data_IF_362444340308
#
_entry.id   IF_362444340308
#
_cell.length_a   1.000
_cell.length_b   1.000
_cell.length_c   1.000
_cell.angle_alpha   90.00
_cell.angle_beta   90.00
_cell.angle_gamma   90.00
#
_symmetry.space_group_name_H-M   'P 1'
#
loop_
_entity.id
_entity.type
_entity.pdbx_description
1 polymer ?
#
# COMPACT_ATOMS: atom_id res chain seq x y z
N UNK A 1 -0.27 12.11 -26.85
CA UNK A 1 0.72 10.79 -26.47
C UNK A 1 1.71 11.94 -25.32
N UNK A 2 1.78 13.14 -25.09
CA UNK A 2 2.25 14.07 -24.33
C UNK A 2 1.15 14.42 -22.91
N UNK A 3 0.39 14.53 -22.91
CA UNK A 3 -0.56 14.74 -22.07
C UNK A 3 -1.65 13.53 -21.40
N UNK A 4 -1.76 12.66 -22.12
CA UNK A 4 -2.15 11.73 -21.86
C UNK A 4 -1.77 9.85 -21.95
N UNK A 5 -2.05 8.87 -21.20
CA UNK A 5 -1.65 8.04 -20.96
C UNK A 5 -2.33 6.59 -22.08
N UNK A 6 -1.96 7.91 -23.69
CA UNK A 6 -2.59 6.91 -24.66
C UNK A 6 -1.46 5.68 -25.48
N UNK A 7 -1.95 4.85 -26.15
CA UNK A 7 -0.55 4.66 -26.71
C UNK A 7 -0.50 4.57 -28.48
N UNK A 8 0.36 4.60 -28.95
CA UNK A 8 -0.10 4.60 -30.53
C UNK A 8 -1.06 3.43 -30.98
N UNK A 9 -0.98 2.46 -30.59
CA UNK A 9 -1.77 1.60 -31.28
C UNK A 9 -3.37 1.74 -30.59
N UNK A 10 -3.74 2.72 -29.80
CA UNK A 10 -5.51 3.20 -29.32
C UNK A 10 -5.64 4.71 -30.54
N UNK A 11 -4.52 4.98 -30.99
CA UNK A 11 -4.10 5.94 -31.90
C UNK A 11 -4.55 5.76 -33.48
N UNK A 12 -4.06 4.56 -33.82
CA UNK A 12 -4.49 3.68 -34.86
C UNK A 12 -5.68 3.33 -35.18
N UNK A 13 -6.51 3.30 -33.99
CA UNK A 13 -8.08 2.69 -33.67
C UNK A 13 -9.03 3.80 -34.30
N UNK A 14 -8.41 4.71 -33.65
CA UNK A 14 -9.15 6.30 -33.75
C UNK A 14 -9.06 7.14 -35.26
N UNK A 15 -7.59 7.08 -35.40
CA UNK A 15 -6.95 8.06 -36.74
C UNK A 15 -6.54 7.15 -37.78
N UNK A 16 -6.56 6.10 -37.82
CA UNK A 16 -6.31 5.20 -38.47
C UNK A 16 -4.67 5.03 -39.27
N UNK A 17 -3.82 5.71 -38.70
CA UNK A 17 -2.75 5.50 -38.65
C UNK A 17 -1.81 4.51 -38.06
N UNK A 18 -1.27 3.94 -38.92
CA UNK A 18 -0.39 2.54 -38.73
C UNK A 18 0.45 3.06 -37.47
N UNK A 19 0.29 1.79 -36.55
CA UNK A 19 0.82 2.28 -34.85
C UNK A 19 2.43 2.47 -34.50
N UNK A 20 2.54 1.02 -35.28
CA UNK A 20 4.58 1.06 -35.35
C UNK A 20 4.96 2.05 -36.37
N UNK A 21 4.35 2.47 -37.48
CA UNK A 21 5.11 3.77 -38.05
C UNK A 21 4.74 5.01 -37.10
N UNK A 22 4.18 5.25 -36.75
CA UNK A 22 3.74 6.19 -35.99
C UNK A 22 4.78 6.82 -34.39
N UNK A 23 4.68 5.27 -33.89
CA UNK A 23 5.56 5.14 -32.50
C UNK A 23 7.16 5.56 -33.09
N UNK A 24 7.48 4.95 -34.12
CA UNK A 24 9.17 4.92 -34.64
C UNK A 24 9.39 6.57 -35.27
N UNK A 25 8.02 7.34 -35.70
CA UNK A 25 8.07 8.76 -35.81
C UNK A 25 7.96 9.42 -34.76
N UNK A 26 7.14 9.51 -33.81
CA UNK A 26 7.33 9.65 -32.39
C UNK A 26 8.50 9.85 -31.76
N UNK A 27 8.76 9.10 -31.69
CA UNK A 27 10.01 8.18 -30.92
C UNK A 27 11.42 8.66 -31.35
N UNK A 28 11.65 9.26 -32.49
CA UNK A 28 12.83 9.50 -33.53
C UNK A 28 13.17 10.87 -33.45
N UNK A 29 11.51 11.03 -34.48
CA UNK A 29 11.64 12.65 -34.42
C UNK A 29 11.03 13.92 -33.98
N UNK A 30 9.67 13.56 -33.40
CA UNK A 30 8.74 14.31 -32.96
C UNK A 30 8.28 14.52 -31.06
N UNK A 31 9.11 13.86 -30.55
CA UNK A 31 8.54 13.91 -28.97
C UNK A 31 9.65 14.71 -28.17
N UNK A 32 11.26 14.39 -28.89
CA UNK A 32 12.55 14.94 -28.35
C UNK A 32 13.29 13.92 -27.66
N UNK A 33 12.73 12.23 -27.51
CA UNK A 33 13.08 11.47 -26.79
C UNK A 33 15.41 11.39 -27.35
N UNK A 34 15.63 11.53 -28.24
CA UNK A 34 16.40 11.57 -28.41
C UNK A 34 17.44 12.60 -28.00
N UNK A 35 16.89 13.82 -27.70
CA UNK A 35 17.63 14.66 -27.26
C UNK A 35 17.17 15.24 -25.63
N UNK A 36 16.50 14.18 -24.82
CA UNK A 36 16.28 14.06 -23.57
C UNK A 36 17.19 14.12 -22.32
N UNK A 37 17.57 14.77 -21.57
CA UNK A 37 18.90 14.86 -21.02
C UNK A 37 19.06 13.90 -19.94
N UNK A 38 18.21 13.20 -19.33
CA UNK A 38 17.85 12.09 -18.95
C UNK A 38 17.63 10.51 -19.39
N UNK A 39 18.04 10.58 -20.68
CA UNK A 39 17.97 9.30 -21.44
C UNK A 39 19.56 7.87 -21.24
N UNK A 40 20.09 9.11 -20.65
CA UNK A 40 21.27 8.17 -20.33
C UNK A 40 21.64 7.47 -19.46
N UNK A 41 20.31 7.61 -18.19
CA UNK A 41 20.38 7.08 -16.67
C UNK A 41 18.50 6.44 -16.31
N UNK A 42 17.75 6.96 -17.64
CA UNK A 42 16.34 6.89 -17.05
C UNK A 42 15.73 5.64 -16.65
N UNK A 43 16.26 4.58 -17.50
CA UNK A 43 16.21 2.87 -16.34
C UNK A 43 16.43 2.95 -15.31
N UNK A 44 17.02 3.86 -14.68
CA UNK A 44 17.54 3.71 -12.77
C UNK A 44 17.02 4.91 -12.18
N UNK A 45 17.30 5.89 -12.53
CA UNK A 45 16.11 7.21 -12.48
C UNK A 45 15.80 8.26 -12.70
N UNK A 46 15.02 9.01 -12.48
CA UNK A 46 14.52 10.05 -13.07
C UNK A 46 14.40 11.43 -11.61
N UNK A 47 14.77 12.47 -11.91
CA UNK A 47 14.62 13.63 -10.98
C UNK A 47 13.99 15.00 -12.24
N UNK A 48 13.05 15.33 -11.19
CA UNK A 48 12.68 16.59 -11.39
C UNK A 48 12.27 17.68 -10.59
N UNK A 49 13.47 18.19 -10.61
CA UNK A 49 13.42 19.20 -9.37
C UNK A 49 12.60 20.85 -9.31
N UNK A 50 12.09 20.98 -10.03
CA UNK A 50 11.22 21.94 -10.36
C UNK A 50 9.92 21.38 -9.90
N UNK A 51 9.58 20.10 -10.01
CA UNK A 51 8.23 19.67 -9.23
C UNK A 51 8.01 19.22 -8.00
N UNK A 52 8.83 20.14 -6.76
CA UNK A 52 9.07 19.77 -5.32
C UNK A 52 8.45 20.94 -5.20
N UNK A 53 7.55 20.39 -4.06
CA UNK A 53 6.32 21.30 -2.93
C UNK A 53 6.48 21.03 -1.82
N UNK A 54 5.57 21.67 -0.77
CA UNK A 54 5.89 21.89 0.98
C UNK A 54 5.61 20.43 1.27
N UNK A 55 4.45 19.77 0.13
CA UNK A 55 3.99 18.61 1.11
C UNK A 55 4.37 17.45 -0.04
N UNK A 56 5.02 16.22 0.39
CA UNK A 56 5.61 15.03 -0.23
C UNK A 56 5.22 13.81 0.03
N UNK A 57 5.17 13.00 -0.87
CA UNK A 57 4.99 11.70 -0.57
C UNK A 57 6.10 10.61 -0.91
N UNK A 58 6.10 9.97 -0.57
CA UNK A 58 7.37 8.85 -0.65
C UNK A 58 6.93 7.57 -0.54
N UNK A 59 7.11 6.42 -1.75
CA UNK A 59 6.14 5.40 -1.73
C UNK A 59 6.76 4.42 -2.77
N UNK A 60 6.84 2.83 -2.03
CA UNK A 60 7.25 1.89 -3.38
C UNK A 60 5.97 1.09 -3.97
N UNK A 61 6.93 1.05 -5.26
CA UNK A 61 6.08 0.28 -6.29
C UNK A 61 6.60 -0.52 -7.27
N UNK A 62 5.56 -1.68 -7.30
CA UNK A 62 6.03 -2.99 -8.21
C UNK A 62 5.77 -2.77 -9.35
N UNK A 63 5.92 -2.45 -10.77
CA UNK A 63 5.78 -2.27 -11.99
C UNK A 63 5.50 -3.80 -12.33
N UNK A 64 6.24 -4.41 -13.10
CA UNK A 64 6.65 -6.29 -13.20
C UNK A 64 7.67 -6.70 -13.14
N UNK A 65 7.56 -8.08 -12.99
CA UNK A 65 8.41 -8.81 -12.85
C UNK A 65 9.38 -8.95 -11.96
N UNK A 66 8.79 -8.48 -10.62
CA UNK A 66 9.52 -8.03 -8.84
C UNK A 66 10.29 -6.51 -9.49
N UNK A 67 10.15 -5.80 -10.41
CA UNK A 67 10.91 -4.52 -10.54
C UNK A 67 10.04 -3.36 -9.55
N UNK A 68 11.02 -2.99 -8.84
CA UNK A 68 10.26 -2.10 -7.48
C UNK A 68 11.01 -0.88 -8.09
N UNK A 69 10.21 0.04 -7.56
CA UNK A 69 11.04 1.48 -8.17
C UNK A 69 10.04 2.44 -6.14
N UNK A 70 11.17 3.14 -6.29
CA UNK A 70 10.73 4.39 -5.49
C UNK A 70 10.09 5.26 -6.04
N UNK A 71 9.26 5.89 -5.53
CA UNK A 71 8.72 7.23 -6.24
C UNK A 71 8.49 8.25 -5.07
N UNK A 72 9.38 9.27 -5.48
CA UNK A 72 8.30 10.84 -4.76
C UNK A 72 7.63 11.57 -5.70
N UNK A 73 6.58 12.06 -4.97
CA UNK A 73 5.51 12.32 -5.45
C UNK A 73 5.23 14.11 -5.06
N UNK A 74 5.16 15.19 -5.48
CA UNK A 74 4.19 16.12 -5.18
C UNK A 74 2.75 16.13 -5.00
N UNK A 75 2.07 16.05 -3.51
CA UNK A 75 1.14 15.95 -2.86
C UNK A 75 0.11 17.06 -3.31
N UNK A 76 0.43 18.26 -3.76
CA UNK A 76 -0.12 19.19 -4.20
C UNK A 76 -0.84 18.99 -5.70
N UNK A 77 -0.23 18.21 -6.40
CA UNK A 77 -0.27 18.27 -8.01
C UNK A 77 -1.48 17.25 -8.43
N UNK A 78 -2.05 16.37 -7.53
CA UNK A 78 -2.60 15.56 -7.64
C UNK A 78 -2.91 14.56 -8.69
N UNK A 79 -1.68 14.09 -9.09
CA UNK A 79 -1.59 12.98 -10.16
C UNK A 79 -1.76 13.76 -11.63
N UNK A 80 -1.66 14.80 -11.59
CA UNK A 80 -1.66 15.65 -12.79
C UNK A 80 0.41 16.61 -13.21
N UNK A 81 0.14 17.03 -14.27
CA UNK A 81 1.69 17.41 -14.47
C UNK A 81 1.92 17.73 -13.15
N UNK A 82 3.32 17.99 -13.02
CA UNK A 82 4.30 18.43 -11.65
C UNK A 82 4.11 17.22 -10.48
N UNK A 83 3.49 16.19 -10.95
CA UNK A 83 3.69 15.37 -9.87
C UNK A 83 4.50 14.18 -9.06
N UNK A 84 4.78 14.24 -10.48
CA UNK A 84 6.61 13.39 -10.08
C UNK A 84 7.85 14.05 -9.89
N UNK A 85 8.15 13.82 -8.72
CA UNK A 85 9.88 14.86 -8.23
C UNK A 85 11.00 13.93 -8.52
N UNK A 86 10.57 12.39 -8.50
CA UNK A 86 11.93 11.50 -8.32
C UNK A 86 10.95 10.09 -8.39
N UNK A 87 12.17 9.30 -9.89
CA UNK A 87 11.55 8.32 -9.45
C UNK A 87 12.98 6.87 -9.77
N UNK A 88 12.85 5.91 -8.51
CA UNK A 88 14.47 5.25 -8.80
C UNK A 88 13.89 3.43 -8.82
N UNK A 89 14.93 3.28 -9.23
CA UNK A 89 15.02 1.78 -9.37
C UNK A 89 15.14 1.03 -8.02
N UNK A 90 14.54 0.45 -7.62
CA UNK A 90 14.91 -0.06 -6.30
C UNK A 90 14.57 0.47 -4.88
N UNK A 91 14.77 -0.05 -3.95
CA UNK A 91 14.36 0.54 -2.50
C UNK A 91 15.58 0.89 -1.56
N UNK A 92 16.43 0.53 -2.08
CA UNK A 92 17.79 1.13 -1.71
C UNK A 92 18.02 2.64 -1.30
N UNK A 93 18.07 2.79 0.18
CA UNK A 93 17.93 4.16 0.76
C UNK A 93 19.12 4.93 0.56
N UNK A 94 20.45 4.53 -0.15
CA UNK A 94 21.20 5.24 -0.76
C UNK A 94 21.55 5.39 -2.12
N UNK A 95 21.08 4.55 -2.48
CA UNK A 95 20.29 4.95 -4.30
C UNK A 95 19.74 5.90 -4.33
N UNK A 96 18.33 5.64 -3.20
CA UNK A 96 17.10 6.66 -3.69
C UNK A 96 17.54 7.94 -2.97
N UNK A 97 18.67 8.14 -1.78
CA UNK A 97 19.10 9.41 -1.69
C UNK A 97 20.18 9.98 -2.23
N UNK A 98 20.72 9.06 -3.39
CA UNK A 98 22.11 9.75 -4.29
C UNK A 98 21.22 10.53 -5.15
N UNK A 99 20.11 9.95 -6.29
CA UNK A 99 19.45 10.27 -6.64
C UNK A 99 18.68 11.75 -6.44
N UNK A 100 18.40 11.59 -5.24
CA UNK A 100 17.57 12.88 -4.48
C UNK A 100 18.48 13.92 -4.63
N UNK A 101 19.57 13.94 -4.08
CA UNK A 101 20.81 14.63 -3.85
C UNK A 101 21.05 15.14 -4.91
N UNK A 102 20.72 15.23 -6.04
CA UNK A 102 20.92 15.90 -7.01
C UNK A 102 19.86 17.18 -7.54
N UNK A 103 18.88 17.29 -6.52
CA UNK A 103 18.09 18.33 -6.23
C UNK A 103 19.25 18.89 -5.26
N UNK A 104 18.80 20.30 -5.57
CA UNK A 104 19.72 21.80 -4.95
C UNK A 104 18.63 21.77 -3.69
N UNK A 105 19.99 21.76 -2.41
CA UNK A 105 19.34 21.94 -1.09
C UNK A 105 18.14 23.13 -0.63
N UNK A 106 18.19 24.11 -1.33
CA UNK A 106 17.83 25.09 -1.26
C UNK A 106 15.89 24.84 -1.54
N UNK A 107 15.77 23.72 -2.97
CA UNK A 107 14.76 23.22 -3.31
C UNK A 107 14.11 22.22 -2.37
N UNK A 108 15.10 21.27 -1.80
CA UNK A 108 14.69 20.18 -0.55
C UNK A 108 14.40 20.75 0.91
N UNK A 109 15.00 21.98 1.08
CA UNK A 109 14.48 22.86 2.14
C UNK A 109 13.19 23.47 2.19
N UNK A 110 12.67 23.71 1.07
CA UNK A 110 11.23 23.68 1.15
C UNK A 110 10.10 23.04 1.82
N UNK A 111 10.48 21.68 1.86
CA UNK A 111 9.42 20.90 2.19
C UNK A 111 9.34 20.88 3.43
N UNK A 112 7.97 20.76 3.87
CA UNK A 112 7.76 20.93 5.21
C UNK A 112 6.94 19.66 5.72
N UNK A 113 6.48 18.37 4.98
CA UNK A 113 5.44 17.57 5.26
C UNK A 113 6.11 16.60 4.37
N UNK A 114 6.55 15.02 4.85
CA UNK A 114 6.85 14.17 3.60
C UNK A 114 5.42 13.05 4.35
N UNK A 115 4.59 12.02 4.12
CA UNK A 115 4.02 11.03 4.19
C UNK A 115 4.47 9.83 3.40
N UNK A 116 5.40 8.70 4.55
CA UNK A 116 5.26 7.73 4.18
C UNK A 116 4.96 6.71 5.04
N UNK A 117 5.30 5.16 4.56
CA UNK A 117 5.29 4.12 5.54
C UNK A 117 6.17 3.89 6.10
N UNK A 118 6.08 2.79 6.99
CA UNK A 118 7.03 2.23 8.32
C UNK A 118 8.42 2.05 7.86
N UNK A 119 8.67 2.03 7.01
CA UNK A 119 9.79 1.29 6.20
C UNK A 119 11.22 2.24 6.77
N UNK A 120 11.78 1.22 7.40
CA UNK A 120 13.39 1.92 7.67
C UNK A 120 14.11 2.20 6.71
N UNK A 121 14.26 2.50 5.60
CA UNK A 121 14.82 2.90 4.85
C UNK A 121 14.29 4.31 3.91
N UNK A 122 12.87 4.28 4.30
CA UNK A 122 12.27 5.23 3.79
C UNK A 122 12.40 6.44 4.94
N UNK A 123 11.89 6.36 5.93
CA UNK A 123 13.10 6.98 7.30
C UNK A 123 13.89 7.68 7.06
N UNK A 124 15.09 6.79 6.62
CA UNK A 124 16.70 7.03 6.32
C UNK A 124 16.37 8.13 5.00
N UNK A 125 15.76 7.95 3.82
CA UNK A 125 15.51 8.59 2.89
C UNK A 125 15.07 10.23 3.43
N UNK A 126 14.62 10.00 4.03
CA UNK A 126 13.39 11.34 4.27
C UNK A 126 13.81 12.16 5.35
N UNK A 127 15.05 11.51 6.15
CA UNK A 127 15.78 11.91 7.42
C UNK A 127 17.38 12.93 6.47
N UNK A 128 17.54 12.05 5.34
CA UNK A 128 18.74 12.38 4.19
C UNK A 128 18.56 13.88 3.68
N UNK A 129 17.36 13.55 3.14
CA UNK A 129 17.32 14.58 1.84
C UNK A 129 16.06 15.83 2.34
N UNK A 130 15.81 15.60 3.59
CA UNK A 130 14.57 16.74 4.04
C UNK A 130 14.40 16.61 5.20
N UNK A 131 16.03 17.15 6.28
CA UNK A 131 16.37 16.99 7.36
C UNK A 131 15.00 17.80 8.13
N UNK A 132 14.38 19.09 7.48
CA UNK A 132 13.15 20.17 7.99
C UNK A 132 12.09 19.66 8.01
N UNK A 133 11.25 18.27 7.69
CA UNK A 133 10.22 17.98 6.74
C UNK A 133 9.79 16.94 8.01
N UNK A 134 8.73 17.37 8.63
CA UNK A 134 8.07 16.56 9.19
C UNK A 134 7.39 15.38 8.90
N UNK A 135 7.63 14.03 9.22
CA UNK A 135 7.95 12.46 9.21
C UNK A 135 6.09 12.30 9.46
N UNK A 136 5.25 11.84 8.59
CA UNK A 136 3.72 11.49 8.82
C UNK A 136 3.79 9.96 8.47
N UNK A 137 3.16 8.98 9.10
CA UNK A 137 3.30 7.68 8.97
C UNK A 137 1.98 7.60 8.67
N UNK A 138 1.80 6.88 7.16
CA UNK A 138 0.55 6.83 6.60
C UNK A 138 -0.69 5.72 7.06
N UNK A 139 -1.67 6.09 7.82
CA UNK A 139 -2.84 5.25 8.36
C UNK A 139 -3.18 3.98 7.81
N UNK A 140 -2.95 4.05 6.87
CA UNK A 140 -3.19 2.70 5.35
C UNK A 140 -2.31 1.84 6.33
N UNK A 141 -1.19 1.89 6.06
CA UNK A 141 0.35 0.74 6.21
C UNK A 141 -0.49 0.66 7.25
N UNK A 142 -0.53 1.88 8.82
CA UNK A 142 -0.85 1.21 10.00
C UNK A 142 -2.26 -0.37 10.55
N UNK A 143 -3.39 0.34 9.34
CA UNK A 143 -4.49 -0.92 9.48
C UNK A 143 -4.03 -1.73 8.73
N UNK A 144 -3.50 -1.45 7.28
CA UNK A 144 -2.95 -2.96 7.09
C UNK A 144 -2.24 -4.10 7.91
N UNK A 145 -1.53 -3.58 9.08
CA UNK A 145 -0.56 -4.42 9.98
C UNK A 145 -1.83 -5.25 10.49
N UNK A 146 -3.06 -4.33 11.33
CA UNK A 146 -3.64 -4.71 11.94
C UNK A 146 -4.88 -5.96 11.49
N UNK A 147 -5.27 -5.60 10.13
CA UNK A 147 -5.94 -6.35 9.35
C UNK A 147 -4.93 -8.13 9.27
N UNK A 148 -3.32 -7.80 8.59
CA UNK A 148 -2.98 -8.67 8.46
C UNK A 148 -2.44 -10.03 9.58
N UNK A 149 -2.35 -8.97 11.07
CA UNK A 149 -2.15 -9.85 12.56
C UNK A 149 -4.02 -10.49 12.66
N UNK A 150 -4.94 -9.83 12.43
CA UNK A 150 -6.08 -10.64 12.20
C UNK A 150 -6.54 -11.62 11.15
N UNK A 151 -6.08 -12.11 9.93
CA UNK A 151 -5.99 -12.66 9.26
C UNK A 151 -4.98 -13.95 9.71
N UNK A 152 -3.72 -13.52 9.85
CA UNK A 152 -2.62 -14.84 10.80
C UNK A 152 -3.78 -15.66 11.74
N UNK A 153 -4.25 -14.88 12.70
CA UNK A 153 -4.70 -15.70 13.40
C UNK A 153 -5.87 -16.42 12.75
N UNK A 154 -6.90 -15.71 11.85
CA UNK A 154 -7.97 -16.73 11.07
C UNK A 154 -7.25 -17.88 10.40
N UNK A 155 -6.47 -17.68 10.08
CA UNK A 155 -5.34 -18.53 9.23
C UNK A 155 -5.40 -19.79 9.75
N UNK A 156 -4.57 -19.45 11.30
CA UNK A 156 -4.02 -20.35 12.35
C UNK A 156 -5.18 -21.28 12.43
N UNK A 157 -6.40 -20.86 12.92
CA UNK A 157 -7.61 -21.55 13.31
C UNK A 157 -7.92 -22.45 11.82
N UNK A 158 -7.71 -21.66 11.07
CA UNK A 158 -8.30 -22.63 9.76
C UNK A 158 -7.67 -24.13 9.49
N UNK A 159 -5.87 -23.52 9.57
CA UNK A 159 -5.37 -25.06 9.47
C UNK A 159 -5.72 -25.69 10.85
N UNK A 160 -5.97 -25.62 11.50
CA UNK A 160 -6.54 -26.57 12.48
C UNK A 160 -8.05 -26.80 12.39
N UNK A 161 -8.66 -26.30 11.73
CA UNK A 161 -10.01 -26.75 11.50
C UNK A 161 -9.60 -28.09 10.09
N UNK A 162 -8.91 -27.64 9.44
CA UNK A 162 -8.56 -28.30 8.62
C UNK A 162 -7.82 -30.19 8.96
N UNK A 163 -7.08 -29.97 9.77
CA UNK A 163 -6.29 -30.82 10.52
C UNK A 163 -7.46 -31.56 11.05
N UNK A 164 -8.87 -31.28 12.28
CA UNK A 164 -8.92 -31.86 12.59
C UNK A 164 -10.54 -32.85 11.77
N UNK A 165 -10.68 -31.72 10.62
CA UNK A 165 -11.47 -32.88 9.15
C UNK A 165 -10.45 -33.76 8.70
N UNK A 166 -9.27 -33.82 8.93
CA UNK A 166 -8.59 -35.23 7.91
C UNK A 166 -8.43 -35.85 9.18
N UNK A 167 -8.29 -35.78 10.36
CA UNK A 167 -8.02 -36.68 11.87
C UNK A 167 -9.52 -37.52 11.91
N UNK A 168 -10.55 -36.53 11.73
CA UNK A 168 -11.46 -37.42 11.97
C UNK A 168 -12.10 -38.29 10.54
N UNK A 169 -11.87 -37.88 8.95
CA UNK A 169 -11.83 -38.86 8.12
C UNK A 169 -10.90 -40.17 8.59
N UNK A 170 -9.60 -39.94 8.86
CA UNK A 170 -9.12 -41.04 9.15
C UNK A 170 -9.38 -41.81 10.11
N UNK A 171 -9.83 -41.67 11.23
CA UNK A 171 -10.25 -42.21 12.51
C UNK A 171 -11.49 -42.81 11.99
N UNK A 172 -12.45 -42.30 11.01
CA UNK A 172 -13.81 -43.25 10.45
C UNK A 172 -13.31 -44.22 9.70
N UNK A 173 -12.24 -43.76 8.88
CA UNK A 173 -11.48 -45.06 7.94
C UNK A 173 -11.23 -46.21 8.72
N UNK A 174 -10.36 -45.95 9.46
CA UNK A 174 -9.89 -46.91 10.49
C UNK A 174 -10.49 -47.72 11.49
N UNK A 175 -12.08 -47.43 11.66
CA UNK A 175 -12.87 -48.01 12.29
C UNK A 175 -14.31 -48.58 11.19
N UNK A 176 -14.02 -48.35 10.00
CA UNK A 176 -14.80 -48.71 8.89
C UNK A 176 -16.26 -47.76 9.00
N UNK A 177 -16.40 -46.85 9.27
CA UNK A 177 -17.75 -46.13 9.83
C UNK A 177 -17.42 -44.90 8.39
N UNK A 178 -18.80 -44.49 8.25
CA UNK A 178 -18.87 -43.11 7.11
C UNK A 178 -18.45 -42.07 7.53
N UNK A 179 -17.55 -41.28 7.23
CA UNK A 179 -17.24 -40.25 7.49
C UNK A 179 -18.32 -39.09 7.58
N UNK A 180 -18.53 -38.07 8.43
CA UNK A 180 -19.81 -37.38 8.59
C UNK A 180 -18.86 -35.86 8.89
N UNK A 181 -19.21 -34.95 8.25
CA UNK A 181 -18.32 -33.85 8.46
C UNK A 181 -19.20 -32.77 9.95
N UNK A 182 -18.53 -32.26 10.84
CA UNK A 182 -19.23 -30.92 11.18
C UNK A 182 -19.62 -29.80 10.63
N UNK A 183 -20.71 -29.54 10.90
CA UNK A 183 -21.36 -28.55 10.28
C UNK A 183 -22.31 -27.85 11.08
N UNK A 184 -21.87 -26.54 11.10
CA UNK A 184 -22.65 -24.85 12.02
C UNK A 184 -23.70 -25.17 11.80
N UNK A 185 -23.98 -23.91 12.93
CA UNK A 185 -26.03 -22.87 12.18
C UNK A 185 -26.11 -23.06 10.95
N UNK A 186 -24.69 -22.18 10.20
CA UNK A 186 -25.00 -21.52 9.19
C UNK A 186 -24.78 -22.94 7.88
N UNK A 187 -25.19 -23.92 8.38
CA UNK A 187 -24.81 -24.50 6.96
C UNK A 187 -23.16 -25.13 6.42
N UNK A 188 -21.74 -23.93 6.85
CA UNK A 188 -21.14 -23.85 6.66
C UNK A 188 -20.01 -25.48 7.52
N UNK A 189 -19.20 -25.61 7.27
CA UNK A 189 -18.24 -26.45 8.05
C UNK A 189 -16.86 -25.33 8.01
N UNK A 190 -16.78 -25.77 10.15
CA UNK A 190 -15.42 -24.94 10.51
C UNK A 190 -14.61 -24.12 9.53
N UNK A 191 -13.91 -25.57 8.69
CA UNK A 191 -13.04 -24.83 7.33
C UNK A 191 -13.44 -24.04 6.53
N UNK A 192 -14.76 -24.44 6.53
CA UNK A 192 -15.38 -23.24 5.22
C UNK A 192 -15.77 -21.99 5.64
N UNK A 193 -16.56 -22.09 6.83
CA UNK A 193 -16.56 -21.02 7.35
C UNK A 193 -15.55 -19.73 7.56
N UNK A 194 -14.35 -20.17 8.44
CA UNK A 194 -13.21 -19.29 8.37
C UNK A 194 -12.56 -18.80 6.94
N UNK A 195 -12.77 -20.30 5.76
CA UNK A 195 -12.26 -19.37 4.62
C UNK A 195 -13.01 -18.67 3.48
N UNK A 196 -14.56 -18.62 3.68
CA UNK A 196 -15.41 -17.39 3.53
C UNK A 196 -15.47 -16.14 4.19
N UNK A 197 -15.19 -16.35 5.90
CA UNK A 197 -14.88 -14.53 6.51
C UNK A 197 -13.97 -13.89 6.31
N UNK A 198 -13.07 -13.93 5.45
CA UNK A 198 -11.69 -13.10 5.07
C UNK A 198 -12.40 -11.34 5.51
N UNK A 199 -12.73 -11.45 4.12
CA UNK A 199 -13.47 -10.07 3.94
C UNK A 199 -14.43 -9.05 4.77
N UNK A 200 -15.06 -9.94 5.76
CA UNK A 200 -16.19 -9.87 6.91
C UNK A 200 -14.87 -9.28 8.15
N UNK A 201 -14.08 -9.75 7.84
CA UNK A 201 -13.70 -9.60 9.57
C UNK A 201 -12.49 -7.89 8.92
N UNK A 202 -12.50 -7.63 7.64
CA UNK A 202 -11.78 -6.36 7.52
C UNK A 202 -13.10 -5.25 7.23
N UNK A 203 -14.58 -5.76 7.29
CA UNK A 203 -15.49 -4.62 7.27
C UNK A 203 -16.14 -4.13 8.55
N UNK A 204 -16.08 -3.00 8.97
CA UNK A 204 -16.76 -2.15 10.38
C UNK A 204 -17.94 -3.20 10.74
N UNK A 205 -18.27 -3.51 11.86
CA UNK A 205 -19.46 -3.96 12.40
C UNK A 205 -20.75 -3.37 12.06
N UNK A 206 -20.34 -2.05 11.46
CA UNK A 206 -21.69 -1.26 11.62
C UNK A 206 -21.99 -0.99 9.96
N UNK A 207 -21.37 -1.28 9.32
CA UNK A 207 -21.36 -1.91 7.77
C UNK A 207 -21.73 -3.10 7.33
N UNK A 208 -21.98 -3.71 8.06
CA UNK A 208 -22.76 -5.68 7.84
C UNK A 208 -23.74 -5.40 8.07
N UNK A 209 -24.41 -6.06 7.05
CA UNK A 209 -25.53 -6.89 6.23
C UNK A 209 -26.18 -8.01 7.32
N UNK A 210 -27.59 -7.81 7.28
CA UNK A 210 -28.15 -8.98 8.70
C UNK A 210 -27.23 -10.00 8.78
N UNK A 211 -27.32 -10.55 7.05
CA UNK A 211 -26.87 -11.40 7.05
C UNK A 211 -25.60 -12.07 7.24
N UNK A 212 -24.66 -10.76 7.64
CA UNK A 212 -23.23 -10.67 7.33
C UNK A 212 -22.60 -10.30 9.19
N UNK A 213 -23.84 -10.05 9.96
CA UNK A 213 -24.25 -9.77 11.19
C UNK A 213 -24.18 -11.21 11.83
N UNK A 214 -25.25 -11.84 11.20
CA UNK A 214 -25.20 -13.62 12.04
C UNK A 214 -24.14 -14.55 11.59
N UNK A 215 -23.73 -14.16 10.51
CA UNK A 215 -22.32 -15.14 10.38
C UNK A 215 -20.76 -14.43 10.73
N UNK A 216 -21.13 -13.47 11.51
CA UNK A 216 -19.96 -12.83 12.47
C UNK A 216 -20.37 -13.20 14.14
N UNK A 217 -21.85 -13.46 14.02
CA UNK A 217 -21.86 -14.03 15.82
C UNK A 217 -21.44 -15.57 16.03
N UNK A 218 -21.82 -16.28 14.31
CA UNK A 218 -21.50 -17.86 14.74
C UNK A 218 -19.78 -17.95 15.01
N UNK A 219 -18.91 -16.78 13.75
CA UNK A 219 -17.53 -17.41 14.02
C UNK A 219 -17.35 -16.70 15.37
N UNK A 220 -17.68 -15.73 15.71
CA UNK A 220 -17.07 -14.98 17.48
C UNK A 220 -17.55 -15.96 18.61
N UNK A 221 -18.44 -16.89 18.37
CA UNK A 221 -19.13 -17.69 19.16
C UNK A 221 -17.88 -19.02 19.36
N UNK A 222 -17.57 -19.28 18.19
CA UNK A 222 -16.51 -20.30 17.86
C UNK A 222 -15.11 -19.96 18.63
N UNK A 223 -14.94 -19.07 17.63
CA UNK A 223 -13.64 -18.31 18.33
C UNK A 223 -13.71 -16.83 18.79
N UNK A 224 -13.65 -17.23 20.18
CA UNK A 224 -13.57 -15.87 20.77
C UNK A 224 -12.08 -14.70 20.98
N UNK A 225 -11.11 -15.54 20.38
CA UNK A 225 -10.14 -15.13 20.43
C UNK A 225 -9.84 -13.93 19.04
N UNK A 226 -10.57 -14.48 17.67
CA UNK A 226 -10.89 -13.41 16.43
C UNK A 226 -11.56 -12.78 17.12
N UNK A 227 -12.29 -12.93 18.04
CA UNK A 227 -13.75 -11.85 18.48
C UNK A 227 -12.80 -10.36 19.38
N UNK A 228 -11.65 -10.56 20.02
CA UNK A 228 -11.03 -9.95 20.62
C UNK A 228 -9.50 -9.30 19.48
N UNK A 229 -9.25 -9.74 18.67
CA UNK A 229 -8.43 -9.59 17.85
C UNK A 229 -9.50 -8.72 17.12
N UNK A 230 -10.72 -8.98 15.81
CA UNK A 230 -11.27 -8.05 15.32
C UNK A 230 -11.16 -6.57 16.25
N UNK A 231 -11.98 -6.65 17.57
CA UNK A 231 -12.12 -5.47 18.63
C UNK A 231 -10.83 -4.55 18.57
N UNK A 232 -9.26 -5.49 18.99
CA UNK A 232 -8.27 -4.38 18.62
C UNK A 232 -7.91 -3.55 17.28
N UNK A 233 -8.10 -4.46 16.15
CA UNK A 233 -7.94 -4.40 15.04
C UNK A 233 -8.85 -3.14 14.66
N UNK A 234 -9.92 -2.87 15.16
CA UNK A 234 -11.28 -1.85 14.76
C UNK A 234 -10.92 -0.61 15.98
N UNK A 235 -11.03 -1.19 16.77
CA UNK A 235 -10.40 -0.60 18.13
C UNK A 235 -9.46 1.02 17.28
N UNK A 236 -7.73 0.40 17.03
CA UNK A 236 -7.18 0.72 16.60
C UNK A 236 -7.46 1.88 14.99
N UNK A 237 -8.13 1.38 13.94
CA UNK A 237 -9.19 2.23 12.94
C UNK A 237 -9.59 2.77 13.45
N UNK A 238 -10.72 3.19 14.70
CA UNK A 238 -11.31 4.11 15.34
C UNK A 238 -10.47 5.24 16.00
N UNK A 239 -9.45 4.92 16.41
CA UNK A 239 -8.58 6.02 17.09
C UNK A 239 -7.81 7.08 15.66
N UNK A 240 -7.94 6.58 14.48
CA UNK A 240 -7.48 6.92 13.35
C UNK A 240 -8.64 7.89 12.68
N UNK A 241 -9.92 7.81 13.09
CA UNK A 241 -10.98 8.04 12.71
C UNK A 241 -11.18 8.92 13.58
N UNK A 242 -11.45 8.69 14.99
CA UNK A 242 -12.55 9.78 15.42
C UNK A 242 -11.19 10.74 15.99
N UNK A 243 -10.20 10.59 16.47
CA UNK A 243 -9.59 12.05 17.33
C UNK A 243 -9.19 12.53 16.01
N UNK A 244 -9.17 13.92 16.14
CA UNK A 244 -8.83 15.01 15.93
C UNK A 244 -7.84 15.89 16.44
N UNK A 245 -7.23 15.82 17.46
CA UNK A 245 -5.99 16.08 18.58
C UNK A 245 -5.34 15.71 19.03
N UNK A 246 -4.36 16.18 18.64
CA UNK A 246 -2.88 14.95 18.52
C UNK A 246 -2.93 14.38 20.12
N UNK A 247 -2.98 15.31 21.34
CA UNK A 247 -2.73 14.85 22.90
C UNK A 247 -4.21 13.64 22.81
N UNK A 248 -5.33 13.52 22.35
CA UNK A 248 -6.54 12.77 22.82
C UNK A 248 -6.19 11.60 22.31
N UNK A 249 -5.14 11.63 20.82
CA UNK A 249 -4.88 10.34 19.92
C UNK A 249 -3.82 9.95 20.76
N UNK A 250 -2.84 10.41 21.42
CA UNK A 250 -1.97 9.51 22.13
C UNK A 250 -2.43 9.34 23.57
N UNK A 251 -3.79 9.41 23.89
CA UNK A 251 -4.29 8.95 25.06
C UNK A 251 -5.08 7.41 24.92
N UNK A 252 -5.67 7.79 23.49
CA UNK A 252 -6.07 6.47 23.18
C UNK A 252 -5.29 5.58 22.42
N UNK A 253 -4.61 5.81 21.97
CA UNK A 253 -3.54 4.84 21.83
C UNK A 253 -2.74 4.13 23.14
N UNK A 254 -2.28 4.83 24.05
CA UNK A 254 -1.98 4.41 25.03
C UNK A 254 -2.77 3.32 26.09
N UNK A 255 -4.21 3.73 25.72
CA UNK A 255 -5.32 2.48 26.09
C UNK A 255 -5.34 1.75 25.42
N UNK A 256 -4.97 1.65 23.35
CA UNK A 256 -4.61 0.48 22.58
C UNK A 256 -3.99 -0.07 22.86
N UNK A 257 -2.92 0.29 23.41
CA UNK A 257 -1.19 -0.41 23.73
C UNK A 257 -1.84 -1.31 24.97
N UNK A 258 -2.22 -0.75 26.25
CA UNK A 258 -2.77 -1.86 27.32
C UNK A 258 -3.80 -2.80 27.48
N UNK A 259 -4.53 -2.63 26.05
CA UNK A 259 -5.41 -3.42 25.50
C UNK A 259 -4.70 -4.55 25.10
N UNK A 260 -3.80 -4.46 23.90
CA UNK A 260 -2.72 -5.54 22.98
C UNK A 260 -1.96 -6.17 24.48
N UNK A 261 -1.39 -5.43 25.04
CA UNK A 261 -0.62 -6.44 26.22
C UNK A 261 -1.25 -7.29 27.08
N UNK A 262 -2.97 -6.84 27.29
CA UNK A 262 -3.40 -7.67 28.17
C UNK A 262 -4.20 -9.09 27.03
N UNK A 263 -4.32 -8.81 25.86
CA UNK A 263 -4.73 -9.72 25.10
C UNK A 263 -3.59 -10.79 24.76
N UNK A 264 -2.58 -10.45 25.21
CA UNK A 264 -2.04 -11.55 24.89
C UNK A 264 -0.92 -11.95 23.76
N UNK A 265 -2.25 -11.42 22.31
CA UNK A 265 -1.65 -12.00 21.04
C UNK A 265 -0.35 -11.32 20.35
N UNK A 266 0.46 -12.11 20.37
CA UNK A 266 2.06 -12.07 19.54
C UNK A 266 1.70 -11.45 18.31
N UNK A 267 0.81 -11.29 17.13
CA UNK A 267 1.07 -10.68 16.46
C UNK A 267 0.81 -9.41 16.29
N UNK A 268 -0.01 -8.63 17.25
CA UNK A 268 -0.90 -7.44 18.04
C UNK A 268 0.25 -7.25 18.50
N UNK A 269 1.19 -7.78 19.38
CA UNK A 269 2.20 -7.42 20.10
C UNK A 269 3.58 -6.32 19.25
N UNK A 270 3.47 -7.48 18.11
CA UNK A 270 4.85 -7.03 17.31
C UNK A 270 4.11 -5.25 16.78
N UNK A 271 2.83 -5.25 16.44
CA UNK A 271 2.11 -3.87 15.89
C UNK A 271 1.98 -2.55 16.72
N UNK A 272 2.05 -3.27 17.84
CA UNK A 272 2.54 -2.66 19.30
C UNK A 272 3.68 -2.10 19.22
N UNK A 273 4.34 -2.76 19.22
CA UNK A 273 6.51 -2.60 19.41
C UNK A 273 6.65 -1.51 17.85
N UNK A 274 6.11 -1.88 16.86
CA UNK A 274 6.57 -0.95 15.58
C UNK A 274 5.59 0.52 15.39
N UNK A 275 4.25 0.49 16.50
CA UNK A 275 3.85 1.79 16.46
C UNK A 275 4.92 2.57 17.58
N UNK A 276 4.91 2.32 18.46
CA UNK A 276 5.97 2.48 19.63
C UNK A 276 7.09 2.97 18.40
N UNK A 277 8.13 2.50 17.85
CA UNK A 277 9.15 2.48 17.57
C UNK A 277 8.74 3.78 16.22
N UNK A 278 7.45 3.91 15.58
CA UNK A 278 7.52 5.59 14.82
C UNK A 278 6.69 6.31 15.94
N UNK A 279 6.46 6.22 16.88
CA UNK A 279 5.44 6.89 17.58
C UNK A 279 5.53 8.76 17.08
N UNK A 280 6.45 8.72 17.07
CA UNK A 280 5.81 10.56 16.48
C UNK A 280 5.53 10.61 15.07
N UNK A 281 5.84 9.70 14.51
CA UNK A 281 5.40 9.36 12.73
C UNK A 281 4.04 9.07 12.60
N UNK A 282 3.36 8.95 13.99
CA UNK A 282 1.90 8.11 13.86
C UNK A 282 1.50 9.25 14.44
N UNK A 283 1.89 9.77 15.27
CA UNK A 283 1.16 10.94 15.86
C UNK A 283 1.16 12.12 15.37
N UNK A 284 1.93 12.36 14.55
CA UNK A 284 1.73 13.61 13.54
C UNK A 284 0.75 13.57 12.44
N UNK A 285 -0.04 11.99 11.84
CA UNK A 285 -1.06 12.22 11.45
C UNK A 285 -2.07 13.09 11.79
N UNK A 286 -2.02 13.26 13.36
CA UNK A 286 -3.36 14.20 13.81
C UNK A 286 -3.08 15.67 13.97
N UNK A 287 -1.75 15.81 13.07
CA UNK A 287 -1.65 17.58 12.71
C UNK A 287 -2.38 18.02 11.53
N UNK A 288 -2.48 17.39 10.37
CA UNK A 288 -3.19 17.58 9.31
C UNK A 288 -3.63 16.14 8.71
N UNK A 289 -3.52 15.14 8.92
CA UNK A 289 -4.43 14.28 8.68
C UNK A 289 -3.85 13.97 7.28
N UNK A 290 -2.73 14.32 6.87
CA UNK A 290 -1.85 13.57 5.66
C UNK A 290 -2.08 12.17 5.36
N UNK A 291 -2.15 11.64 3.93
CA UNK A 291 -2.45 10.03 3.35
C UNK A 291 -1.28 10.35 2.33
N UNK A 292 -0.91 8.41 2.64
CA UNK A 292 -0.59 8.29 1.13
C UNK A 292 -1.37 8.00 -0.05
N UNK A 293 -2.97 7.84 0.17
CA UNK A 293 -3.90 8.05 -0.91
C UNK A 293 -3.79 8.25 -2.07
N UNK A 294 -3.15 9.45 -2.31
CA UNK A 294 -2.69 10.18 -3.37
C UNK A 294 -1.38 9.27 -3.81
N UNK A 295 -0.58 8.72 -3.31
CA UNK A 295 0.52 8.08 -3.71
C UNK A 295 0.36 7.02 -4.58
N UNK A 296 -0.50 6.00 -3.46
CA UNK A 296 -1.46 4.70 -4.02
C UNK A 296 -1.93 4.95 -5.49
N UNK A 297 -3.22 6.36 -5.73
CA UNK A 297 -3.67 6.29 -6.90
C UNK A 297 -2.95 6.44 -7.75
N UNK A 298 -1.34 7.54 -7.52
CA UNK A 298 -0.88 7.78 -8.62
C UNK A 298 0.15 6.59 -9.22
N UNK A 299 0.94 5.37 -8.29
CA UNK A 299 1.04 4.47 -8.29
C UNK A 299 0.10 3.16 -9.59
N UNK A 300 -0.91 3.46 -8.90
CA UNK A 300 -1.92 2.93 -10.07
C UNK A 300 -2.30 3.59 -11.12
N UNK A 301 -2.08 4.91 -11.22
CA UNK A 301 -2.04 5.18 -12.78
C UNK A 301 -0.98 5.00 -13.68
N UNK A 302 0.52 4.62 -12.99
CA UNK A 302 1.67 4.27 -13.73
C UNK A 302 1.50 2.69 -13.53
N UNK A 303 0.99 1.89 -13.42
CA UNK A 303 0.71 0.63 -13.57
C UNK A 303 -0.25 0.56 -14.83
N UNK A 304 -1.49 1.41 -14.90
CA UNK A 304 -2.36 1.17 -15.60
C UNK A 304 -2.24 1.31 -17.03
N UNK A 305 -0.71 2.62 -16.97
CA UNK A 305 -0.87 3.48 -18.32
C UNK A 305 0.54 1.97 -18.91
N UNK A 306 1.26 1.56 -17.87
CA UNK A 306 2.17 0.11 -18.60
C UNK A 306 1.47 -1.02 -18.82
N UNK A 307 0.66 -1.20 -18.21
CA UNK A 307 -0.67 -2.40 -18.72
C UNK A 307 -1.07 -2.34 -20.35
N UNK A 308 -1.45 -0.55 -20.71
CA UNK A 308 -2.33 -0.53 -21.61
C UNK A 308 -0.72 -0.52 -22.74
N UNK A 309 0.40 -0.67 -22.79
CA UNK A 309 1.47 -0.75 -23.55
C UNK A 309 1.51 -2.34 -24.03
N UNK A 310 0.94 -3.33 -23.00
CA UNK A 310 0.86 -4.95 -23.30
C UNK A 310 2.26 -5.98 -23.29
N UNK A 311 3.07 -4.83 -22.31
CA UNK A 311 4.43 -5.40 -22.46
C UNK A 311 5.31 -4.30 -22.67
N UNK A 312 6.38 -4.05 -22.05
CA UNK A 312 7.58 -2.43 -22.07
C UNK A 312 8.67 -3.09 -22.75
N UNK A 313 9.54 -3.22 -23.83
CA UNK A 313 10.16 -3.32 -24.64
C UNK A 313 11.86 -2.30 -23.94
N UNK A 314 11.39 -0.93 -24.22
CA UNK A 314 11.91 0.05 -23.89
C UNK A 314 11.68 0.71 -23.08
N UNK A 315 11.72 0.50 -22.03
CA UNK A 315 12.00 1.13 -20.73
C UNK A 315 12.17 2.39 -20.07
N UNK A 316 13.48 3.32 -21.55
CA UNK A 316 13.62 4.61 -21.24
C UNK A 316 12.32 5.45 -22.03
N UNK A 317 12.02 4.69 -22.87
CA UNK A 317 10.98 5.46 -23.49
C UNK A 317 9.67 5.58 -22.85
N UNK A 318 9.61 4.24 -22.02
CA UNK A 318 8.84 4.08 -20.90
C UNK A 318 8.77 5.42 -19.75
N UNK A 319 9.80 5.26 -19.62
CA UNK A 319 10.59 6.36 -18.27
C UNK A 319 10.06 7.92 -18.60
N UNK A 320 10.52 7.71 -20.34
CA UNK A 320 10.23 9.39 -21.07
C UNK A 320 8.81 9.76 -20.90
N UNK A 321 7.85 8.84 -21.46
CA UNK A 321 6.42 9.21 -21.50
C UNK A 321 5.79 9.60 -20.41
N UNK A 322 6.49 8.46 -19.22
CA UNK A 322 5.78 9.00 -17.79
C UNK A 322 6.36 10.67 -17.47
N UNK A 323 7.18 11.00 -17.28
CA UNK A 323 7.85 12.10 -17.42
C UNK A 323 6.99 13.39 -18.53
N UNK A 324 7.18 13.36 -19.39
CA UNK A 324 5.76 14.23 -20.50
C UNK A 324 4.26 14.31 -19.76
N UNK A 325 4.16 13.26 -19.01
CA UNK A 325 2.75 13.15 -18.47
C UNK A 325 2.55 13.71 -17.03
N UNK A 326 3.82 13.46 -16.27
CA UNK A 326 3.40 13.50 -14.81
C UNK A 326 4.69 14.56 -14.35
N UNK A 327 5.49 15.05 -15.39
CA UNK A 327 6.60 15.74 -14.54
C UNK A 327 6.68 17.38 -15.33
#
# INVERSE_FOLDING_TARGET
MESSPVTCRTLEEYYHVKANTFERQYKEHLSGFRSWDQLGHADQWLVFADNIGASICIDETALSNGELYTIVTNRSCRGRKGTLIAMVKGVSADRVTEAIMRIDEHRRSIVQEITLDMSNSMHLIAKRCFPNAMRTIDRFHIQKLANDALQEMRIAHRWDAIQADTDAREEAKCLGLPYTPVVLANGDTPRQMLARRRYLLFKSADKWTQSQKRRAEILFEQYPDLREAYSLAHSLRMIFSKNTVKDAARLSLARWYNKVDNSGFKSFNVIAATLYEHYDGVLNFFVNRATNAFAESFNAKIKAFRATMRGVVDIKFFMFRLSKIYA
#
